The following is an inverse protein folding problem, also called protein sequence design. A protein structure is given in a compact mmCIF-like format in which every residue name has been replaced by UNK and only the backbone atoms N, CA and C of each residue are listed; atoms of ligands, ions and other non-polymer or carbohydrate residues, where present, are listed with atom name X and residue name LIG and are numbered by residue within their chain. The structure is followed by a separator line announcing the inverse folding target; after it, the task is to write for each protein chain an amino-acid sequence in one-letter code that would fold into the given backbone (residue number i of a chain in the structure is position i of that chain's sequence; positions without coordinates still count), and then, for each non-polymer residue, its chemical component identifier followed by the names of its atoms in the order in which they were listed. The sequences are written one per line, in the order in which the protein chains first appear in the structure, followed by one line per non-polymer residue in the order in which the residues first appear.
data_IF_369447493210
#
_entry.id   IF_369447493210
#
_cell.length_a   1.000
_cell.length_b   1.000
_cell.length_c   1.000
_cell.angle_alpha   90.00
_cell.angle_beta   90.00
_cell.angle_gamma   90.00
#
_symmetry.space_group_name_H-M   'P 1'
#
loop_
_entity.id
_entity.type
_entity.pdbx_description
1 polymer ?
#
# COMPACT_ATOMS: atom_id res chain seq x y z
N UNK A 1 -22.81 4.93 -6.51
CA UNK A 1 -22.22 4.71 -4.92
C UNK A 1 -20.62 4.67 -5.65
N UNK A 2 -20.07 5.71 -5.83
CA UNK A 2 -18.61 6.11 -6.28
C UNK A 2 -18.21 6.72 -5.21
N UNK A 3 -17.53 5.99 -4.12
CA UNK A 3 -16.56 6.01 -3.27
C UNK A 3 -15.64 6.01 -3.69
N UNK A 4 -14.83 6.40 -4.42
CA UNK A 4 -13.94 6.98 -5.03
C UNK A 4 -12.95 7.74 -4.27
N UNK A 5 -11.21 8.01 -3.97
CA UNK A 5 -10.88 8.15 -3.08
C UNK A 5 -10.67 9.60 -2.78
N UNK A 6 -11.82 10.65 -3.68
CA UNK A 6 -11.47 12.23 -3.73
C UNK A 6 -12.37 12.28 -2.29
N UNK A 7 -13.31 11.63 -1.77
CA UNK A 7 -14.12 11.90 -0.56
C UNK A 7 -13.05 11.97 0.73
N UNK A 8 -11.76 12.09 0.81
CA UNK A 8 -10.87 12.05 1.90
C UNK A 8 -9.70 12.74 1.53
N UNK A 9 -9.14 13.20 2.52
CA UNK A 9 -7.98 13.91 2.69
C UNK A 9 -6.60 13.03 2.67
N UNK A 10 -6.89 12.19 2.94
CA UNK A 10 -5.90 10.74 3.01
C UNK A 10 -6.13 9.41 3.44
N UNK A 11 -5.79 8.53 2.80
CA UNK A 11 -5.65 7.12 3.12
C UNK A 11 -4.41 6.88 3.46
N UNK A 12 -4.51 6.07 5.33
CA UNK A 12 -3.93 5.65 6.00
C UNK A 12 -3.73 4.02 6.25
N UNK A 13 -2.76 3.08 5.56
CA UNK A 13 -2.77 1.70 5.44
C UNK A 13 -1.69 1.26 6.68
N UNK A 14 -2.34 0.80 7.57
CA UNK A 14 -1.36 0.46 8.96
C UNK A 14 -1.33 -0.86 8.73
N UNK A 15 0.16 -1.23 8.86
CA UNK A 15 0.23 -2.57 8.48
C UNK A 15 2.10 -3.20 9.04
N UNK A 16 1.97 -4.79 9.54
CA UNK A 16 3.30 -5.11 9.82
C UNK A 16 4.12 -4.96 8.84
N UNK A 17 5.16 -5.08 8.58
CA UNK A 17 5.95 -4.63 7.93
C UNK A 17 7.17 -5.69 7.69
N UNK A 18 7.25 -6.82 7.17
CA UNK A 18 8.38 -8.03 7.26
C UNK A 18 9.54 -7.45 7.34
N UNK A 19 10.42 -7.77 8.31
CA UNK A 19 11.76 -7.98 7.93
C UNK A 19 12.55 -9.05 7.45
N UNK A 20 12.32 -10.03 8.72
CA UNK A 20 12.82 -11.12 8.50
C UNK A 20 11.89 -11.98 9.35
N UNK A 21 12.42 -13.22 9.46
CA UNK A 21 11.67 -14.54 10.13
C UNK A 21 10.89 -14.39 11.44
N UNK A 22 11.83 -13.66 12.66
CA UNK A 22 12.06 -13.07 13.84
C UNK A 22 11.21 -11.39 13.88
N UNK A 23 11.71 -11.21 13.12
CA UNK A 23 11.26 -9.58 13.54
C UNK A 23 9.94 -8.81 11.91
N UNK A 24 8.93 -8.49 12.79
CA UNK A 24 8.69 -7.37 11.77
C UNK A 24 8.48 -5.63 12.81
N UNK A 25 8.00 -5.12 11.96
CA UNK A 25 8.11 -3.99 12.09
C UNK A 25 6.76 -3.14 11.80
N UNK A 26 6.18 -2.14 13.13
CA UNK A 26 4.62 -1.51 12.20
C UNK A 26 4.99 -0.84 11.52
N UNK A 27 4.39 -0.50 10.33
CA UNK A 27 4.86 0.56 9.33
C UNK A 27 3.28 1.05 9.19
N UNK A 28 3.45 2.16 8.29
CA UNK A 28 2.17 2.61 7.55
C UNK A 28 2.63 3.48 6.74
N UNK A 29 1.85 3.32 5.28
CA UNK A 29 1.79 4.24 4.05
C UNK A 29 0.44 5.16 4.53
N UNK A 30 0.71 6.33 3.64
CA UNK A 30 -0.34 7.15 3.56
C UNK A 30 -0.21 7.59 1.91
N UNK A 31 -1.17 7.70 1.13
CA UNK A 31 -1.66 7.97 0.08
C UNK A 31 -2.72 8.96 0.24
N UNK A 32 -2.00 10.21 -0.59
CA UNK A 32 -3.04 11.08 -1.01
C UNK A 32 -3.79 11.48 -2.29
N UNK A 33 -4.98 11.75 -2.36
CA UNK A 33 -5.84 11.81 -3.41
C UNK A 33 -4.88 12.93 -4.53
N UNK A 34 -5.06 11.93 -5.78
CA UNK A 34 -4.80 13.23 -6.53
C UNK A 34 -5.08 14.29 -7.05
N UNK A 35 -4.35 15.28 -6.71
CA UNK A 35 -4.62 16.43 -7.09
C UNK A 35 -4.41 17.32 -8.54
N UNK A 36 -5.38 18.03 -8.69
CA UNK A 36 -4.90 18.34 -10.44
C UNK A 36 -3.73 19.76 -10.39
N UNK A 37 -3.17 20.08 -9.43
CA UNK A 37 -2.06 21.27 -9.21
C UNK A 37 -0.92 19.96 -9.41
N UNK A 38 -0.54 18.55 -9.30
CA UNK A 38 0.13 17.76 -9.46
C UNK A 38 0.41 17.19 -10.96
N UNK A 39 -1.04 17.54 -11.91
CA UNK A 39 -0.81 17.13 -13.10
C UNK A 39 -0.22 18.26 -13.86
N UNK A 40 -0.49 19.63 -13.61
CA UNK A 40 -0.21 20.55 -14.30
C UNK A 40 0.97 20.75 -14.57
N UNK A 41 1.80 20.39 -13.20
CA UNK A 41 3.19 21.05 -12.51
C UNK A 41 4.28 19.89 -12.98
N UNK A 42 3.98 18.84 -13.32
CA UNK A 42 5.17 17.58 -13.69
C UNK A 42 5.72 17.66 -14.67
N UNK A 43 6.86 18.11 -14.94
CA UNK A 43 7.68 18.48 -16.65
C UNK A 43 7.75 17.12 -16.84
N UNK A 44 8.27 15.46 -16.00
CA UNK A 44 8.36 14.37 -16.25
C UNK A 44 7.21 13.97 -17.04
N UNK A 45 5.87 13.74 -16.74
CA UNK A 45 4.51 13.41 -17.28
C UNK A 45 4.37 13.98 -18.27
N UNK A 46 4.62 15.53 -18.23
CA UNK A 46 4.00 16.59 -19.29
C UNK A 46 4.98 15.69 -20.75
N UNK A 47 6.03 15.13 -20.35
CA UNK A 47 6.06 14.31 -22.21
C UNK A 47 6.17 13.10 -22.68
N UNK A 48 4.94 12.49 -21.39
CA UNK A 48 4.78 11.09 -22.20
C UNK A 48 3.10 11.82 -23.14
N UNK A 49 3.30 10.98 -24.05
CA UNK A 49 1.63 10.61 -24.89
C UNK A 49 0.85 10.11 -24.30
N UNK A 50 -0.37 10.48 -23.52
CA UNK A 50 -1.58 9.45 -23.08
C UNK A 50 -2.67 8.91 -23.84
N UNK A 51 -3.24 7.99 -23.97
CA UNK A 51 -4.30 7.49 -24.43
C UNK A 51 -5.05 7.11 -23.57
N UNK A 52 -6.49 7.20 -23.20
CA UNK A 52 -7.25 8.46 -23.85
C UNK A 52 -6.50 10.04 -23.74
N UNK A 53 -6.79 10.95 -24.95
CA UNK A 53 -6.09 12.29 -25.16
C UNK A 53 -6.65 13.51 -23.54
N UNK A 54 -7.27 12.75 -22.86
CA UNK A 54 -7.12 13.32 -21.80
C UNK A 54 -6.70 12.77 -20.54
N UNK A 55 -5.48 13.36 -20.53
CA UNK A 55 -4.43 12.90 -19.31
C UNK A 55 -4.76 13.03 -18.07
N UNK A 56 -6.20 13.62 -17.26
CA UNK A 56 -6.48 13.74 -16.44
C UNK A 56 -7.76 12.35 -16.31
N UNK A 57 -7.94 12.02 -16.94
CA UNK A 57 -8.74 10.04 -17.20
C UNK A 57 -7.20 9.14 -16.81
N UNK A 58 -6.49 9.28 -17.41
CA UNK A 58 -5.35 8.51 -18.19
C UNK A 58 -4.85 8.59 -16.46
N UNK A 59 -4.91 9.42 -15.97
CA UNK A 59 -3.75 9.90 -14.40
C UNK A 59 -4.39 9.04 -13.30
N UNK A 60 -5.88 9.30 -13.73
CA UNK A 60 -6.97 8.66 -12.65
C UNK A 60 -6.91 7.43 -12.49
N UNK A 61 -7.24 6.44 -13.94
CA UNK A 61 -6.89 5.09 -13.58
C UNK A 61 -5.46 4.94 -13.38
N UNK A 62 -4.36 5.48 -13.29
CA UNK A 62 -3.11 5.03 -13.13
C UNK A 62 -3.29 5.38 -11.50
N UNK A 63 -3.90 6.34 -11.11
CA UNK A 63 -3.92 6.37 -9.44
C UNK A 63 -4.65 5.69 -8.78
N UNK A 64 -5.71 4.74 -9.60
CA UNK A 64 -6.68 4.05 -8.87
C UNK A 64 -5.67 2.08 -9.28
N UNK A 65 -5.06 1.90 -9.92
CA UNK A 65 -4.08 1.03 -10.23
C UNK A 65 -3.03 1.39 -8.84
N UNK A 66 -2.36 2.34 -8.70
CA UNK A 66 -1.68 2.94 -7.55
C UNK A 66 -2.01 2.17 -6.17
N UNK A 67 -3.52 2.50 -6.20
CA UNK A 67 -4.02 2.36 -4.74
C UNK A 67 -4.25 0.98 -4.53
N UNK A 68 -5.24 0.37 -5.47
CA UNK A 68 -4.78 -0.65 -5.12
C UNK A 68 -3.51 -1.77 -5.59
N UNK A 69 -2.50 -1.41 -5.72
CA UNK A 69 -1.30 -2.04 -5.75
C UNK A 69 -0.63 -1.67 -4.28
N UNK A 70 -0.79 -0.80 -3.75
CA UNK A 70 -0.26 -0.41 -2.49
C UNK A 70 -0.93 -1.38 -1.67
N UNK A 71 -2.28 -1.32 -1.24
CA UNK A 71 -3.10 -2.05 -0.62
C UNK A 71 -2.96 -3.24 -0.89
N UNK A 72 -2.69 -4.18 -2.15
CA UNK A 72 -2.27 -5.64 -2.10
C UNK A 72 -1.01 -6.09 -1.70
N UNK A 73 0.34 -4.96 -1.89
CA UNK A 73 1.56 -5.25 -1.25
C UNK A 73 1.47 -5.08 0.19
N UNK A 74 1.11 -4.25 1.15
CA UNK A 74 0.49 -3.92 2.45
C UNK A 74 0.10 -5.28 3.17
N UNK A 75 -1.09 -5.85 2.24
CA UNK A 75 -1.59 -6.63 3.24
C UNK A 75 -0.88 -8.04 2.81
N UNK A 76 0.09 -8.53 1.53
CA UNK A 76 1.05 -9.76 1.39
C UNK A 76 2.16 -9.41 2.35
N UNK A 77 2.63 -8.08 2.04
CA UNK A 77 3.71 -8.03 3.73
C UNK A 77 3.23 -8.51 4.97
N UNK A 78 1.95 -7.75 5.15
CA UNK A 78 1.33 -8.18 6.39
C UNK A 78 0.92 -9.61 6.94
N UNK A 79 0.82 -10.30 6.11
CA UNK A 79 0.20 -11.96 5.41
C UNK A 79 1.72 -12.91 6.31
N UNK A 80 2.39 -12.00 5.50
CA UNK A 80 4.17 -12.71 5.55
C UNK A 80 4.72 -12.61 7.12
N UNK A 81 4.35 -11.58 7.91
CA UNK A 81 4.83 -10.93 9.05
C UNK A 81 3.59 -11.49 10.28
N UNK A 82 2.43 -11.70 10.15
CA UNK A 82 1.62 -12.76 10.64
C UNK A 82 2.18 -14.35 10.36
N UNK A 83 2.28 -14.94 9.47
CA UNK A 83 3.01 -16.51 9.37
C UNK A 83 4.08 -16.63 10.18
N UNK A 84 4.90 -15.65 9.50
CA UNK A 84 6.32 -15.39 10.43
C UNK A 84 6.14 -15.26 12.32
N UNK A 85 5.55 -14.58 12.61
CA UNK A 85 5.40 -14.23 14.18
C UNK A 85 4.08 -15.31 14.61
N UNK A 86 3.61 -16.23 13.83
CA UNK A 86 2.96 -17.40 14.71
C UNK A 86 3.83 -18.69 14.50
N UNK A 87 4.47 -18.76 14.02
CA UNK A 87 5.77 -19.81 13.75
C UNK A 87 6.95 -19.63 15.42
N UNK A 88 7.30 -18.40 15.40
CA UNK A 88 7.87 -18.23 16.62
C UNK A 88 7.14 -18.13 17.70
N UNK A 89 5.95 -17.49 18.08
CA UNK A 89 5.16 -18.02 19.05
C UNK A 89 5.06 -19.50 19.58
N UNK A 90 4.52 -20.09 18.22
CA UNK A 90 4.54 -21.51 18.32
C UNK A 90 5.28 -22.70 19.04
N UNK A 91 6.78 -22.06 18.30
CA UNK A 91 7.94 -22.68 18.95
C UNK A 91 8.45 -22.51 20.21
N UNK A 92 8.12 -21.19 20.93
CA UNK A 92 7.68 -20.66 22.25
C UNK A 92 6.87 -21.58 23.04
N UNK A 93 5.67 -21.88 22.80
CA UNK A 93 4.99 -22.25 23.39
C UNK A 93 5.40 -23.47 23.37
N UNK A 94 5.80 -24.44 22.53
CA UNK A 94 6.05 -25.70 22.71
C UNK A 94 7.30 -26.03 23.49
N UNK A 95 8.50 -25.13 23.68
CA UNK A 95 9.53 -25.29 24.35
C UNK A 95 9.07 -25.21 25.56
N UNK A 96 8.34 -23.70 26.26
CA UNK A 96 7.91 -24.11 27.19
C UNK A 96 6.89 -25.25 27.77
N UNK A 97 6.36 -26.03 27.01
CA UNK A 97 5.49 -26.77 27.29
C UNK A 97 6.06 -28.20 27.83
N UNK A 98 7.28 -28.16 27.00
CA UNK A 98 8.07 -29.76 27.61
C UNK A 98 9.36 -29.55 28.73
N UNK A 99 9.91 -28.01 29.00
CA UNK A 99 10.21 -27.52 30.52
C UNK A 99 9.15 -28.09 31.72
#
# INVERSE_FOLDING_TARGET
MEAGGKDYDAILIVYNSFVNAAVYKQAYKVITPLKAETIEGDDVLGNYEFEPDDKAEGLEDLYEYLLASQLYHSFMDGACSEQSSRMTAMENASKNAGE
#
